data_IF_904232500505
#
_entry.id   IF_904232500505
#
_cell.length_a   1.000
_cell.length_b   1.000
_cell.length_c   1.000
_cell.angle_alpha   90.00
_cell.angle_beta   90.00
_cell.angle_gamma   90.00
#
_symmetry.space_group_name_H-M   'P 1'
#
loop_
_entity.id
_entity.type
_entity.pdbx_description
1 polymer ?
#
# COMPACT_ATOMS: atom_id res chain seq x y z
N UNK A 1 -25.98 -16.15 18.22
CA UNK A 1 -24.92 -16.77 17.11
C UNK A 1 -24.08 -16.52 18.69
N UNK A 2 -23.33 -17.42 19.11
CA UNK A 2 -22.02 -17.52 19.69
C UNK A 2 -20.93 -16.47 18.49
N UNK A 3 -20.24 -15.38 19.21
CA UNK A 3 -19.28 -14.62 18.79
C UNK A 3 -18.02 -15.58 18.26
N UNK A 4 -17.76 -15.55 17.12
CA UNK A 4 -16.52 -16.13 16.43
C UNK A 4 -15.04 -15.35 17.70
N UNK A 5 -13.79 -16.68 17.84
CA UNK A 5 -13.32 -16.08 18.24
C UNK A 5 -12.30 -15.05 17.24
N UNK A 6 -11.68 -14.27 18.16
CA UNK A 6 -10.68 -13.33 17.52
C UNK A 6 -9.44 -13.80 17.04
N UNK A 7 -9.28 -13.42 15.49
CA UNK A 7 -8.19 -13.26 14.81
C UNK A 7 -6.86 -13.47 16.15
N UNK A 8 -6.15 -13.89 16.36
CA UNK A 8 -5.03 -14.10 16.55
C UNK A 8 -4.04 -13.14 15.91
N UNK A 9 -3.35 -12.55 16.28
CA UNK A 9 -2.48 -11.87 15.06
C UNK A 9 -0.85 -11.36 15.78
N UNK A 10 -0.19 -11.84 15.29
CA UNK A 10 1.53 -11.47 15.20
C UNK A 10 2.44 -10.39 14.56
N UNK A 11 2.59 -9.68 14.83
CA UNK A 11 3.83 -8.65 14.37
C UNK A 11 5.18 -9.07 14.14
N UNK A 12 6.11 -9.11 13.35
CA UNK A 12 7.15 -9.03 13.18
C UNK A 12 7.96 -7.89 12.38
N UNK A 13 8.39 -7.34 13.29
CA UNK A 13 9.79 -5.84 13.06
C UNK A 13 8.71 -5.03 13.76
N UNK A 14 9.45 -5.01 15.17
CA UNK A 14 8.75 -3.61 15.98
C UNK A 14 9.10 -2.33 15.62
N UNK A 15 9.97 -1.72 14.65
CA UNK A 15 9.98 -0.83 13.73
C UNK A 15 8.08 0.43 13.84
N UNK A 16 8.32 1.58 13.18
CA UNK A 16 7.27 2.46 12.93
C UNK A 16 5.82 1.46 12.85
N UNK A 17 6.09 0.87 11.03
CA UNK A 17 4.97 0.29 10.98
C UNK A 17 4.14 -0.74 11.78
N UNK A 18 5.03 -1.30 12.30
CA UNK A 18 4.77 -2.63 13.12
C UNK A 18 4.37 -1.84 14.80
N UNK A 19 4.41 -1.20 15.37
CA UNK A 19 3.83 -0.34 16.17
C UNK A 19 2.46 -0.09 15.78
N UNK A 20 2.51 0.82 14.22
CA UNK A 20 1.05 1.34 14.27
C UNK A 20 -0.18 0.43 14.14
N UNK A 21 0.54 -1.29 12.96
CA UNK A 21 -0.25 -2.54 13.20
C UNK A 21 -0.62 -3.34 14.73
N UNK A 22 0.08 -2.96 15.58
CA UNK A 22 0.63 -3.36 16.94
C UNK A 22 -0.83 -2.88 17.23
N UNK A 23 -0.62 -1.34 17.32
CA UNK A 23 -2.14 -0.59 17.99
C UNK A 23 -3.29 -0.71 17.27
N UNK A 24 -3.09 -1.31 16.39
CA UNK A 24 -4.61 -1.55 15.21
C UNK A 24 -5.04 -2.74 15.84
N UNK A 25 -4.30 -3.46 15.81
CA UNK A 25 -4.32 -5.15 16.26
C UNK A 25 -5.00 -5.18 17.73
N UNK A 26 -4.26 -4.57 18.62
CA UNK A 26 -4.88 -4.73 20.42
C UNK A 26 -6.09 -3.81 20.23
N UNK A 27 -6.70 -2.71 19.70
CA UNK A 27 -7.63 -2.12 19.70
C UNK A 27 -9.22 -2.83 18.37
N UNK A 28 -8.69 -3.48 17.83
CA UNK A 28 -9.89 -3.79 17.24
C UNK A 28 -10.27 -5.34 17.46
N UNK A 29 -11.59 -4.74 17.55
CA UNK A 29 -13.21 -5.70 18.36
C UNK A 29 -12.87 -7.46 17.76
N UNK A 30 -12.16 -7.67 15.93
CA UNK A 30 -12.13 -9.39 16.01
C UNK A 30 -10.78 -9.41 15.87
N UNK A 31 -10.07 -8.85 16.33
CA UNK A 31 -8.30 -9.69 16.72
C UNK A 31 -7.99 -9.72 17.73
N UNK A 32 -6.83 -10.23 18.25
CA UNK A 32 -6.26 -10.52 19.53
C UNK A 32 -4.83 -10.60 19.29
N UNK A 33 -3.63 -9.32 19.32
CA UNK A 33 -2.29 -9.17 19.10
C UNK A 33 -2.00 -9.73 20.36
N UNK A 34 -1.01 -11.24 19.43
CA UNK A 34 -0.45 -12.28 20.55
C UNK A 34 1.41 -11.96 21.47
N UNK A 35 1.55 -11.32 20.08
CA UNK A 35 2.73 -10.52 20.38
C UNK A 35 3.59 -9.74 19.24
N UNK A 36 4.94 -9.28 18.99
CA UNK A 36 5.82 -8.52 18.19
C UNK A 36 6.99 -9.67 18.42
N UNK A 37 7.86 -9.51 17.13
CA UNK A 37 9.00 -10.31 17.12
C UNK A 37 10.02 -9.25 16.97
N UNK A 38 11.38 -9.25 17.02
CA UNK A 38 11.95 -8.25 16.74
C UNK A 38 13.47 -8.74 17.40
N UNK A 39 14.80 -9.02 16.63
CA UNK A 39 15.94 -9.24 17.01
C UNK A 39 16.78 -8.31 17.91
N UNK A 40 16.19 -6.83 17.97
CA UNK A 40 16.63 -6.08 19.46
C UNK A 40 15.39 -6.02 20.43
N UNK A 41 15.46 -7.17 21.37
CA UNK A 41 14.73 -7.43 22.68
C UNK A 41 14.54 -6.25 23.56
N UNK A 42 15.53 -5.13 23.12
CA UNK A 42 15.46 -3.89 24.06
C UNK A 42 14.55 -2.88 23.64
N UNK A 43 13.64 -3.38 22.60
CA UNK A 43 12.43 -2.33 21.89
C UNK A 43 11.22 -2.80 23.12
N UNK A 44 10.91 -3.86 23.89
CA UNK A 44 10.35 -4.20 24.59
C UNK A 44 9.41 -3.14 25.77
N UNK A 45 10.42 -2.24 26.13
CA UNK A 45 10.58 -1.36 27.15
C UNK A 45 10.00 -0.29 26.22
N UNK A 46 10.54 0.29 25.29
CA UNK A 46 9.87 1.29 24.22
C UNK A 46 8.00 0.81 23.94
N UNK A 47 7.73 -0.62 23.35
CA UNK A 47 6.54 -0.39 22.67
C UNK A 47 5.64 -0.16 24.41
N UNK A 48 6.49 -0.64 25.22
CA UNK A 48 5.22 -0.46 26.60
C UNK A 48 5.24 0.87 26.38
N UNK A 49 5.77 1.60 26.69
CA UNK A 49 5.57 2.84 26.78
C UNK A 49 4.42 3.64 25.38
N UNK A 50 4.58 2.67 25.10
CA UNK A 50 3.50 3.54 23.81
C UNK A 50 2.68 3.15 23.65
N UNK A 51 2.09 1.93 25.14
CA UNK A 51 0.62 1.58 25.37
C UNK A 51 0.64 -0.14 24.71
N UNK A 52 1.55 -0.36 23.58
CA UNK A 52 1.03 -1.99 23.35
C UNK A 52 1.31 -2.82 24.33
N UNK A 53 0.98 -3.82 24.37
CA UNK A 53 0.88 -4.72 25.79
C UNK A 53 1.51 -6.14 25.47
N UNK A 54 1.57 -6.38 23.97
CA UNK A 54 2.04 -7.98 24.03
C UNK A 54 3.11 -7.70 23.98
N UNK A 55 3.14 -9.42 24.36
CA UNK A 55 5.14 -9.56 24.80
C UNK A 55 6.06 -9.30 23.39
N UNK A 56 7.00 -8.95 23.18
CA UNK A 56 8.23 -9.53 22.32
C UNK A 56 8.99 -10.33 22.35
N UNK A 57 8.99 -11.46 21.22
CA UNK A 57 9.96 -12.49 20.75
C UNK A 57 11.32 -12.36 20.20
N UNK A 58 12.14 -12.82 20.22
CA UNK A 58 13.73 -12.48 19.57
C UNK A 58 13.82 -13.40 18.02
N UNK A 59 12.55 -14.44 18.30
CA UNK A 59 12.28 -14.97 16.56
C UNK A 59 10.89 -15.53 16.16
N UNK A 60 10.72 -15.46 15.22
CA UNK A 60 9.29 -16.11 14.79
C UNK A 60 9.28 -17.71 15.44
N UNK A 61 10.34 -18.26 15.66
CA UNK A 61 10.26 -19.89 16.29
C UNK A 61 9.57 -19.55 17.57
N UNK A 62 10.15 -18.60 18.29
CA UNK A 62 9.94 -18.36 20.13
C UNK A 62 8.17 -17.84 20.22
N UNK A 63 8.16 -16.96 18.72
CA UNK A 63 6.92 -16.91 19.00
C UNK A 63 5.66 -18.14 18.86
N UNK A 64 5.83 -19.12 18.07
CA UNK A 64 5.75 -19.85 17.50
C UNK A 64 4.83 -21.04 18.65
N UNK A 65 6.28 -21.04 19.16
CA UNK A 65 6.58 -21.96 20.66
C UNK A 65 6.02 -21.33 21.65
N UNK A 66 5.54 -20.12 22.10
CA UNK A 66 4.64 -19.71 23.45
C UNK A 66 3.45 -18.97 22.75
N UNK A 67 3.30 -18.12 21.57
CA UNK A 67 1.86 -18.08 21.57
C UNK A 67 1.64 -17.85 19.86
N UNK A 68 1.45 -19.08 19.33
CA UNK A 68 1.14 -19.73 17.83
C UNK A 68 -0.05 -18.54 17.33
N UNK A 69 0.05 -17.84 16.31
CA UNK A 69 -1.03 -16.55 15.79
C UNK A 69 -1.51 -17.69 14.57
N UNK A 70 -2.49 -17.07 13.98
CA UNK A 70 -3.77 -17.35 12.99
C UNK A 70 -2.98 -16.31 12.18
N UNK A 71 -2.65 -15.02 11.92
CA UNK A 71 -2.27 -14.25 11.19
C UNK A 71 -0.58 -13.70 11.32
N UNK A 72 0.25 -13.45 10.77
CA UNK A 72 1.64 -13.00 10.84
C UNK A 72 1.53 -10.91 9.53
N UNK A 73 1.90 -10.22 10.56
CA UNK A 73 2.23 -9.03 10.13
C UNK A 73 3.65 -8.94 9.74
N UNK A 74 4.44 -8.85 8.68
CA UNK A 74 5.54 -8.59 8.47
C UNK A 74 5.92 -7.07 7.87
N UNK A 75 6.71 -6.13 8.96
CA UNK A 75 6.93 -4.90 8.93
C UNK A 75 8.10 -4.70 9.41
N UNK A 76 9.45 -5.41 8.99
CA UNK A 76 10.72 -5.39 8.90
C UNK A 76 11.14 -4.46 7.45
N UNK A 77 12.00 -4.65 7.72
CA UNK A 77 12.85 -3.66 6.46
C UNK A 77 12.72 -4.89 4.73
N UNK A 78 12.49 -4.20 3.79
CA UNK A 78 11.89 -4.32 2.75
C UNK A 78 12.87 -5.62 2.33
N UNK A 79 14.10 -5.76 2.02
CA UNK A 79 15.29 -6.70 2.03
C UNK A 79 14.98 -8.11 2.68
N UNK A 80 14.19 -7.97 4.26
CA UNK A 80 14.16 -8.62 4.63
C UNK A 80 12.79 -9.64 3.91
N UNK A 81 11.84 -9.50 3.89
CA UNK A 81 10.55 -9.56 3.48
C UNK A 81 10.29 -10.88 3.20
N UNK A 82 11.23 -12.02 1.70
CA UNK A 82 11.38 -12.58 1.83
C UNK A 82 11.67 -14.03 2.71
N UNK A 83 12.76 -13.64 3.33
CA UNK A 83 13.39 -14.38 4.60
C UNK A 83 11.96 -14.63 5.12
N UNK A 84 11.50 -13.26 6.10
CA UNK A 84 10.69 -13.10 7.05
C UNK A 84 9.44 -14.25 6.80
N UNK A 85 9.04 -14.11 5.66
CA UNK A 85 8.06 -14.78 4.73
C UNK A 85 8.17 -16.02 4.87
N UNK A 86 9.31 -16.67 4.30
CA UNK A 86 9.72 -18.29 4.50
C UNK A 86 9.29 -18.56 5.96
N UNK A 87 10.14 -18.28 6.61
CA UNK A 87 10.11 -18.58 8.10
C UNK A 87 8.63 -18.18 8.80
N UNK A 88 7.61 -17.27 8.47
CA UNK A 88 6.48 -17.18 8.84
C UNK A 88 5.57 -18.75 8.30
N UNK A 89 5.50 -18.93 6.97
CA UNK A 89 5.20 -19.77 6.32
C UNK A 89 5.15 -21.29 6.43
N UNK A 90 6.61 -21.68 6.69
CA UNK A 90 6.57 -22.94 8.07
C UNK A 90 5.27 -23.54 9.04
N UNK A 91 4.38 -22.33 8.33
CA UNK A 91 2.96 -22.83 10.33
C UNK A 91 1.86 -22.54 9.08
N UNK A 92 1.66 -22.15 8.09
CA UNK A 92 0.45 -22.19 7.32
C UNK A 92 -0.32 -20.97 7.77
N UNK A 93 0.38 -19.76 8.34
CA UNK A 93 -0.57 -18.50 8.74
C UNK A 93 -1.05 -17.62 7.44
N UNK A 94 -1.99 -16.56 7.70
CA UNK A 94 -2.52 -15.94 6.75
C UNK A 94 -1.22 -14.99 6.80
N UNK A 95 -1.16 -14.14 6.09
CA UNK A 95 -0.09 -12.93 5.76
C UNK A 95 0.10 -11.85 5.25
N UNK A 96 0.24 -10.60 6.18
CA UNK A 96 0.18 -8.99 6.12
C UNK A 96 1.65 -9.08 5.63
N UNK A 97 1.84 -8.63 4.13
CA UNK A 97 3.70 -7.82 4.23
C UNK A 97 3.11 -6.55 3.66
N UNK A 98 4.03 -5.45 4.76
CA UNK A 98 3.91 -4.18 4.61
C UNK A 98 4.93 -4.50 3.07
N UNK A 99 4.44 -2.62 2.51
CA UNK A 99 4.65 -2.17 0.72
C UNK A 99 6.56 -1.87 1.57
N UNK A 100 6.95 -2.09 -0.30
CA UNK A 100 6.85 -2.16 -1.10
C UNK A 100 7.14 -3.95 -0.58
N UNK A 101 6.44 -4.82 -1.67
CA UNK A 101 6.49 -6.20 -1.44
C UNK A 101 8.13 -6.89 -1.08
N UNK A 102 8.69 -6.23 -2.15
CA UNK A 102 10.56 -6.44 -2.05
C UNK A 102 11.39 -5.49 -2.56
N UNK A 103 12.47 -5.92 -2.15
CA UNK A 103 13.10 -5.04 -3.70
C UNK A 103 13.41 -5.56 -4.28
N UNK A 104 13.16 -6.45 -5.55
CA UNK A 104 12.82 -7.31 -6.45
C UNK A 104 11.39 -7.72 -7.04
N UNK A 105 11.65 -7.80 -8.49
CA UNK A 105 10.29 -8.66 -8.77
C UNK A 105 10.66 -9.97 -8.93
N UNK A 106 11.83 -10.10 -8.37
CA UNK A 106 11.90 -12.09 -8.67
C UNK A 106 11.72 -12.26 -7.12
N UNK A 107 11.96 -11.32 -6.08
CA UNK A 107 11.92 -11.85 -4.43
C UNK A 107 10.28 -11.56 -4.34
N UNK A 108 9.29 -10.85 -4.70
CA UNK A 108 8.41 -10.62 -4.73
C UNK A 108 7.23 -11.07 -5.55
N UNK A 109 7.70 -11.98 -6.59
CA UNK A 109 6.94 -13.49 -7.21
C UNK A 109 7.27 -14.39 -6.09
N UNK A 110 8.12 -14.80 -5.75
CA UNK A 110 8.85 -15.70 -4.82
C UNK A 110 7.70 -15.60 -3.51
N UNK A 111 7.76 -14.63 -2.73
CA UNK A 111 6.65 -14.35 -1.58
C UNK A 111 5.45 -14.50 -2.35
N UNK A 112 4.48 -14.37 -3.37
CA UNK A 112 3.55 -14.56 -3.57
C UNK A 112 3.19 -16.40 -4.00
N UNK A 113 4.24 -16.70 -5.12
CA UNK A 113 4.15 -18.40 -4.60
C UNK A 113 4.38 -19.30 -4.06
N UNK A 114 5.08 -18.65 -2.26
CA UNK A 114 5.43 -19.30 -0.90
C UNK A 114 3.64 -18.94 -0.17
N UNK A 115 2.83 -18.03 -0.73
CA UNK A 115 1.61 -17.48 -0.10
C UNK A 115 1.02 -18.30 -0.74
N UNK A 116 0.67 -18.86 -2.09
CA UNK A 116 -0.21 -19.29 -2.80
C UNK A 116 -0.11 -21.21 -2.62
N UNK A 117 1.37 -21.36 -2.16
CA UNK A 117 1.78 -22.68 -2.49
C UNK A 117 1.18 -23.01 -0.89
N UNK A 118 1.13 -22.18 0.00
CA UNK A 118 0.62 -22.48 1.28
C UNK A 118 -0.61 -22.54 1.32
N UNK A 119 -1.64 -22.19 0.69
CA UNK A 119 -2.95 -21.69 0.38
C UNK A 119 -3.25 -20.78 1.35
N UNK A 120 -2.62 -20.27 1.93
CA UNK A 120 -3.34 -18.81 2.80
C UNK A 120 -3.94 -17.74 2.36
N UNK A 121 -4.79 -17.04 3.35
CA UNK A 121 -5.57 -15.67 2.56
C UNK A 121 -3.92 -14.73 2.84
N UNK A 122 -4.04 -13.76 1.98
CA UNK A 122 -2.61 -13.01 1.67
C UNK A 122 -3.18 -11.48 1.57
N UNK A 123 -2.50 -10.21 1.87
CA UNK A 123 -2.69 -8.82 1.57
C UNK A 123 -1.19 -7.98 1.76
N UNK A 124 -1.19 -7.02 0.87
CA UNK A 124 -0.20 -5.95 1.29
C UNK A 124 -0.56 -4.62 1.49
N UNK A 125 0.49 -4.09 2.90
CA UNK A 125 0.13 -2.56 2.57
C UNK A 125 -0.13 -1.39 2.20
N UNK A 126 -0.72 -1.92 0.67
CA UNK A 126 -1.15 -0.33 0.04
C UNK A 126 -2.41 0.52 0.81
N UNK A 127 -2.00 1.24 2.16
CA UNK A 127 -3.31 1.57 2.78
C UNK A 127 -3.85 2.80 2.21
N UNK A 128 -2.99 3.51 1.00
CA UNK A 128 -4.21 4.54 0.42
C UNK A 128 -4.73 4.16 -0.60
N UNK A 129 -5.20 3.15 -0.84
CA UNK A 129 -6.14 2.20 -2.04
C UNK A 129 -7.15 1.85 -0.90
N UNK A 130 -7.05 2.03 0.34
CA UNK A 130 -8.20 2.28 1.86
C UNK A 130 -9.29 3.69 2.05
N UNK A 131 -8.54 4.51 1.16
CA UNK A 131 -9.34 5.95 1.78
C UNK A 131 -10.61 5.84 1.24
N UNK A 132 -11.33 6.68 1.37
CA UNK A 132 -12.60 6.23 0.75
C UNK A 132 -13.10 6.69 -0.37
N UNK A 133 -11.99 7.70 -0.26
CA UNK A 133 -12.53 8.39 -1.47
C UNK A 133 -11.87 7.92 -2.65
N UNK A 134 -10.94 7.70 -2.59
CA UNK A 134 -9.64 6.27 -3.37
C UNK A 134 -10.53 5.01 -3.78
N UNK A 135 -11.34 4.83 -3.44
CA UNK A 135 -12.55 3.41 -3.81
C UNK A 135 -14.17 3.96 -4.30
N UNK A 136 -14.35 5.17 -3.79
CA UNK A 136 -14.98 5.78 -4.26
C UNK A 136 -14.99 6.06 -5.92
N UNK A 137 -13.66 7.01 -6.35
CA UNK A 137 -13.71 7.25 -7.34
C UNK A 137 -13.52 5.67 -8.58
N UNK A 138 -12.40 4.51 -7.96
CA UNK A 138 -12.55 3.31 -8.54
C UNK A 138 -13.95 3.26 -9.00
N UNK A 139 -14.50 3.00 -7.81
CA UNK A 139 -16.07 2.14 -8.16
C UNK A 139 -17.20 3.01 -9.56
N UNK A 140 -16.47 4.78 -9.48
CA UNK A 140 -17.12 5.60 -10.71
C UNK A 140 -16.90 4.86 -12.13
N UNK A 141 -15.06 4.76 -11.76
CA UNK A 141 -14.05 4.82 -12.93
C UNK A 141 -15.08 3.01 -13.44
N UNK A 142 -14.74 2.20 -12.78
CA UNK A 142 -15.32 0.59 -12.97
C UNK A 142 -16.78 0.47 -13.14
N UNK A 143 -17.37 1.67 -12.57
CA UNK A 143 -18.86 1.51 -13.31
C UNK A 143 -19.32 2.33 -14.53
N UNK A 144 -17.86 2.64 -15.46
CA UNK A 144 -18.28 3.10 -16.81
C UNK A 144 -18.43 4.96 -17.13
N UNK A 145 -18.59 5.16 -15.12
CA UNK A 145 -19.15 7.25 -15.37
C UNK A 145 -18.96 7.63 -16.49
N UNK A 146 -17.23 7.17 -17.07
CA UNK A 146 -17.06 8.08 -17.68
C UNK A 146 -16.42 8.02 -18.92
N UNK A 147 -17.36 6.58 -19.34
CA UNK A 147 -17.10 6.24 -20.70
C UNK A 147 -16.08 5.65 -20.82
N UNK A 148 -15.27 5.54 -22.16
CA UNK A 148 -14.28 5.23 -22.49
C UNK A 148 -13.32 6.08 -22.12
N UNK A 149 -11.95 5.12 -21.64
CA UNK A 149 -11.17 6.19 -20.44
C UNK A 149 -9.84 6.95 -21.71
N UNK A 150 -9.44 7.77 -21.55
CA UNK A 150 -8.58 8.45 -23.04
C UNK A 150 -7.45 8.52 -22.27
N UNK A 151 -7.00 9.19 -21.34
CA UNK A 151 -5.76 9.71 -20.04
C UNK A 151 -5.83 9.80 -18.89
N UNK A 152 -4.78 10.11 -17.86
CA UNK A 152 -4.59 10.27 -16.64
C UNK A 152 -3.46 11.22 -16.64
N UNK A 153 -3.37 12.16 -15.02
CA UNK A 153 -2.59 12.45 -14.73
C UNK A 153 -2.62 12.40 -13.23
N UNK A 154 -1.06 11.89 -12.58
CA UNK A 154 -1.34 11.53 -11.46
C UNK A 154 0.07 12.47 -10.79
N UNK A 155 -0.24 12.28 -9.59
CA UNK A 155 1.20 13.17 -8.75
C UNK A 155 1.34 12.35 -7.23
N UNK A 156 2.39 12.55 -6.96
CA UNK A 156 2.44 12.20 -4.98
C UNK A 156 3.90 13.18 -4.51
N UNK A 157 3.56 14.55 -3.94
CA UNK A 157 4.61 15.52 -3.24
C UNK A 157 4.69 15.01 -1.71
N UNK A 158 5.64 15.57 -1.56
CA UNK A 158 5.61 15.61 0.11
C UNK A 158 7.72 16.69 0.05
N UNK A 159 7.32 17.24 1.49
CA UNK A 159 8.42 18.01 1.68
C UNK A 159 9.38 17.00 2.97
N UNK A 160 10.18 16.45 2.27
CA UNK A 160 10.68 15.31 3.30
C UNK A 160 12.58 15.17 2.74
N UNK A 161 12.47 15.41 1.92
CA UNK A 161 14.17 15.03 1.88
C UNK A 161 14.44 16.17 0.99
N UNK A 162 15.92 17.07 1.70
CA UNK A 162 16.22 18.14 1.40
C UNK A 162 18.00 17.79 1.79
N UNK A 163 18.66 16.78 1.73
CA UNK A 163 19.54 16.73 2.20
C UNK A 163 20.03 15.26 2.16
N UNK A 164 21.44 14.77 2.30
CA UNK A 164 21.87 13.33 2.76
C UNK A 164 21.46 12.59 4.18
N UNK A 165 20.49 11.78 4.22
CA UNK A 165 19.48 11.00 5.31
C UNK A 165 20.58 9.64 5.54
N UNK A 166 20.24 9.13 6.27
CA UNK A 166 21.17 7.84 6.91
C UNK A 166 19.38 6.84 6.92
N UNK A 167 20.14 5.25 6.98
CA UNK A 167 19.50 3.97 7.11
C UNK A 167 19.16 3.44 6.12
N UNK A 168 18.88 2.15 6.38
CA UNK A 168 18.04 1.03 5.02
C UNK A 168 17.44 1.70 4.23
N UNK A 169 16.33 2.72 4.22
CA UNK A 169 15.21 3.45 3.66
C UNK A 169 16.22 4.13 2.74
N UNK A 170 17.18 4.30 2.56
CA UNK A 170 18.51 5.29 1.58
C UNK A 170 19.52 4.98 1.19
N UNK A 171 19.07 3.36 1.29
CA UNK A 171 20.05 2.41 0.44
C UNK A 171 19.16 1.29 -0.24
N UNK A 172 19.87 1.41 -1.52
CA UNK A 172 19.18 1.34 -2.95
C UNK A 172 19.05 -0.15 -2.65
N UNK A 173 20.02 -0.90 -2.65
CA UNK A 173 20.02 -2.42 -1.79
C UNK A 173 19.03 -2.68 -0.91
N UNK A 174 18.83 -2.41 0.21
CA UNK A 174 17.87 -2.24 1.02
C UNK A 174 15.98 -2.28 0.69
N UNK A 175 16.45 -0.96 0.26
CA UNK A 175 14.99 -0.19 0.72
C UNK A 175 14.09 -0.40 -1.24
N UNK A 176 14.93 -0.71 -2.19
CA UNK A 176 14.78 -1.33 -3.64
C UNK A 176 14.39 0.54 -4.11
N UNK A 177 14.57 1.07 -3.60
CA UNK A 177 14.88 2.62 -4.77
C UNK A 177 14.52 3.26 -3.44
N UNK A 178 13.97 4.63 -4.11
CA UNK A 178 13.67 6.05 -3.40
C UNK A 178 12.56 5.95 -3.44
N UNK A 179 12.29 7.17 -4.06
CA UNK A 179 10.89 8.19 -3.98
C UNK A 179 9.76 7.24 -4.97
N UNK A 180 10.33 6.33 -5.70
CA UNK A 180 9.39 5.51 -6.98
C UNK A 180 9.10 4.55 -6.12
N UNK A 181 9.70 3.50 -5.48
CA UNK A 181 10.21 2.26 -4.47
C UNK A 181 9.24 2.27 -2.98
N UNK A 182 9.28 3.78 -3.05
CA UNK A 182 8.89 4.36 -1.35
C UNK A 182 7.44 4.86 -1.55
N UNK A 183 7.01 6.06 -1.71
CA UNK A 183 6.12 6.96 -1.91
C UNK A 183 5.14 6.72 -3.19
N UNK A 184 5.84 6.76 -4.09
CA UNK A 184 5.31 6.89 -5.66
C UNK A 184 4.37 5.13 -5.38
N UNK A 185 4.70 3.88 -4.89
CA UNK A 185 4.53 2.82 -4.81
C UNK A 185 2.91 2.46 -4.72
N UNK A 186 2.67 4.19 -3.68
CA UNK A 186 1.37 3.77 -3.26
C UNK A 186 0.23 4.10 -4.94
N UNK A 187 0.82 5.21 -5.58
CA UNK A 187 0.35 5.35 -6.66
C UNK A 187 0.01 4.44 -7.67
N UNK A 188 1.31 4.10 -7.74
CA UNK A 188 1.52 2.56 -8.87
C UNK A 188 0.64 1.89 -8.51
N UNK A 189 0.29 1.35 -7.30
CA UNK A 189 -0.86 0.38 -6.76
C UNK A 189 -2.12 0.87 -7.30
N UNK A 190 -2.53 2.00 -6.85
CA UNK A 190 -4.00 2.81 -7.48
C UNK A 190 -3.84 2.82 -9.19
N UNK A 191 -3.02 3.26 -9.98
CA UNK A 191 -3.06 3.05 -11.32
C UNK A 191 -3.14 1.81 -11.89
N UNK A 192 -2.43 0.66 -11.28
CA UNK A 192 -2.76 -0.50 -11.62
C UNK A 192 -3.89 -1.09 -10.99
N UNK A 193 -4.87 -0.57 -10.17
CA UNK A 193 -5.98 -1.41 -10.02
C UNK A 193 -6.98 -0.60 -10.68
N UNK A 194 -6.96 0.98 -11.12
CA UNK A 194 -7.80 1.48 -12.29
C UNK A 194 -7.37 0.99 -13.40
N UNK A 195 -6.60 0.75 -13.87
CA UNK A 195 -6.50 0.48 -15.53
C UNK A 195 -6.04 -0.28 -15.99
N UNK A 196 -5.74 -1.34 -14.65
CA UNK A 196 -4.92 -2.69 -15.29
C UNK A 196 -3.37 -2.96 -15.35
N UNK A 197 -3.14 -3.58 -16.06
CA UNK A 197 -1.53 -4.06 -16.94
C UNK A 197 -1.26 -2.71 -17.09
N UNK A 198 0.36 -2.41 -17.08
CA UNK A 198 0.88 -1.23 -18.06
C UNK A 198 1.22 -2.21 -19.30
N UNK A 199 1.38 -1.82 -20.28
CA UNK A 199 2.12 -1.97 -21.93
C UNK A 199 3.58 -1.57 -22.19
N UNK A 200 3.32 -0.46 -21.63
CA UNK A 200 4.88 0.58 -21.51
C UNK A 200 4.60 1.50 -21.13
N UNK A 201 6.28 1.69 -20.56
CA UNK A 201 6.37 3.12 -20.18
C UNK A 201 8.06 3.63 -20.59
N UNK A 202 7.94 5.17 -20.33
CA UNK A 202 8.86 6.24 -20.15
C UNK A 202 9.33 6.53 -19.20
N UNK A 203 10.80 6.78 -18.48
CA UNK A 203 10.74 7.25 -16.99
C UNK A 203 11.91 8.32 -17.31
N UNK A 204 12.31 9.06 -15.82
CA UNK A 204 13.14 9.72 -15.99
C UNK A 204 13.14 9.46 -13.89
N UNK A 205 14.61 9.69 -13.71
CA UNK A 205 14.36 9.55 -12.33
C UNK A 205 15.46 10.55 -11.98
N UNK A 206 16.10 11.08 -10.52
CA UNK A 206 16.60 12.36 -10.56
C UNK A 206 17.21 11.83 -9.16
N UNK A 207 18.29 11.51 -8.54
CA UNK A 207 18.95 11.68 -6.83
C UNK A 207 19.49 13.78 -6.93
N UNK A 208 18.98 14.15 -6.07
CA UNK A 208 19.59 15.52 -5.88
C UNK A 208 19.70 15.85 -4.78
N UNK A 209 19.31 14.86 -3.71
CA UNK A 209 19.89 15.28 -1.99
C UNK A 209 20.64 14.35 -1.78
N UNK A 210 19.51 13.02 -1.98
CA UNK A 210 19.50 11.64 -1.38
C UNK A 210 20.89 10.55 -2.24
N UNK A 211 21.16 9.54 -1.45
CA UNK A 211 21.54 8.49 -2.63
C UNK A 211 20.50 7.64 -3.47
N UNK A 212 19.66 7.63 -3.46
CA UNK A 212 18.42 7.10 -4.15
C UNK A 212 17.59 8.16 -5.07
N UNK A 213 16.51 7.67 -5.72
CA UNK A 213 15.72 8.64 -6.28
C UNK A 213 14.89 9.82 -5.96
N UNK A 214 15.28 10.83 -5.53
CA UNK A 214 14.26 11.90 -4.85
C UNK A 214 13.30 12.13 -5.88
N UNK A 215 12.91 12.29 -6.90
CA UNK A 215 11.84 12.81 -8.18
C UNK A 215 11.89 11.46 -9.19
N UNK A 216 10.93 11.27 -10.58
CA UNK A 216 10.76 10.51 -10.94
C UNK A 216 9.49 11.39 -11.77
N UNK A 217 9.55 11.15 -13.16
CA UNK A 217 8.69 11.64 -14.30
C UNK A 217 8.40 10.23 -15.14
N UNK A 218 6.91 9.58 -14.98
CA UNK A 218 7.07 8.58 -16.07
C UNK A 218 5.76 8.91 -16.64
N UNK A 219 5.71 8.60 -18.09
CA UNK A 219 4.41 8.28 -18.98
C UNK A 219 3.99 6.77 -19.53
N UNK A 220 3.02 6.38 -19.28
CA UNK A 220 2.50 5.11 -18.80
C UNK A 220 1.45 5.17 -20.32
N UNK A 221 1.87 4.02 -21.15
CA UNK A 221 0.72 3.29 -21.65
C UNK A 221 0.11 1.96 -20.96
N UNK A 222 -1.15 1.89 -20.75
CA UNK A 222 -1.85 0.87 -20.15
C UNK A 222 -2.38 -0.28 -21.17
N UNK A 223 -2.49 -1.80 -21.21
CA UNK A 223 -2.94 -2.51 -22.06
C UNK A 223 -4.33 -2.17 -22.62
N UNK A 224 -5.03 -1.42 -21.61
CA UNK A 224 -6.61 -0.78 -21.86
C UNK A 224 -6.66 0.12 -23.50
N UNK A 225 -5.30 1.10 -23.15
CA UNK A 225 -5.06 2.29 -24.47
C UNK A 225 -4.58 3.45 -23.92
N UNK A 226 -5.07 3.46 -22.17
CA UNK A 226 -5.24 4.53 -21.44
C UNK A 226 -3.61 5.03 -21.59
N UNK A 227 -3.37 6.18 -21.46
CA UNK A 227 -1.92 6.70 -21.02
C UNK A 227 -2.35 8.01 -20.49
N UNK A 228 -1.09 7.88 -19.48
CA UNK A 228 -0.83 9.50 -18.73
C UNK A 228 0.73 9.66 -17.82
N UNK A 229 0.47 10.71 -17.15
CA UNK A 229 1.66 10.92 -16.71
C UNK A 229 1.50 10.43 -14.93
N UNK A 230 2.69 10.07 -14.60
CA UNK A 230 2.79 10.30 -12.93
C UNK A 230 4.28 11.51 -13.04
N UNK A 231 3.83 12.41 -11.91
CA UNK A 231 5.15 13.18 -11.53
C UNK A 231 5.17 13.02 -9.95
N UNK A 232 6.48 12.84 -9.23
CA UNK A 232 6.73 12.08 -7.93
C UNK A 232 7.69 12.76 -7.95
N UNK A 233 7.85 13.36 -5.94
CA UNK A 233 8.80 13.92 -5.39
C UNK A 233 8.65 13.94 -4.06
N UNK A 234 9.48 13.33 -3.57
CA UNK A 234 9.83 13.43 -1.86
C UNK A 234 10.20 14.96 -1.63
N UNK A 235 10.97 15.54 -2.23
CA UNK A 235 11.70 16.98 -1.94
C UNK A 235 10.94 18.47 -2.58
N UNK A 236 9.87 18.49 -2.27
CA UNK A 236 9.07 19.48 -3.10
C UNK A 236 9.02 20.58 -2.21
N UNK A 237 9.43 21.66 -1.80
CA UNK A 237 9.18 22.69 -1.00
C UNK A 237 8.02 23.36 -0.07
N UNK A 238 7.40 22.92 0.88
CA UNK A 238 6.48 23.72 1.52
C UNK A 238 5.56 22.50 1.62
N UNK A 239 5.24 21.75 0.78
CA UNK A 239 4.45 20.39 0.88
C UNK A 239 4.82 19.93 2.07
N UNK A 240 4.18 20.13 3.18
CA UNK A 240 4.11 19.49 4.58
C UNK A 240 3.69 17.73 4.62
N UNK A 241 2.37 17.91 3.72
CA UNK A 241 1.75 16.70 4.08
C UNK A 241 1.44 16.39 2.41
N UNK A 242 1.64 14.39 2.63
CA UNK A 242 1.69 14.03 1.45
C UNK A 242 -0.03 14.67 0.32
N UNK A 243 0.48 15.61 -0.32
CA UNK A 243 -0.59 15.67 -1.87
C UNK A 243 -0.29 14.61 -2.53
N UNK A 244 -0.95 13.81 -3.04
CA UNK A 244 -1.40 13.28 -4.25
C UNK A 244 -2.73 13.85 -4.89
N UNK A 245 -2.82 12.80 -6.22
CA UNK A 245 -3.92 13.45 -7.05
C UNK A 245 -3.88 12.52 -7.97
N UNK A 246 -5.46 12.45 -8.74
CA UNK A 246 -5.19 11.57 -9.68
C UNK A 246 -6.37 12.08 -10.69
N UNK A 247 -6.24 12.52 -11.85
CA UNK A 247 -7.63 12.98 -12.75
C UNK A 247 -7.24 11.84 -13.98
N UNK A 248 -8.54 11.65 -14.27
CA UNK A 248 -8.81 10.80 -15.31
C UNK A 248 -9.94 11.36 -16.34
N UNK A 249 -9.36 11.55 -17.76
CA UNK A 249 -10.32 12.01 -18.49
C UNK A 249 -10.97 10.97 -19.25
N UNK A 250 -12.14 10.67 -19.61
CA UNK A 250 -13.03 9.72 -20.36
C UNK A 250 -14.37 10.18 -21.75
N UNK A 251 -13.87 9.60 -22.32
CA UNK A 251 -15.59 10.26 -23.45
C UNK A 251 -16.79 10.88 -23.23
N UNK A 252 -17.19 10.69 -21.81
CA UNK A 252 -18.11 10.94 -21.15
C UNK A 252 -17.82 11.78 -19.77
N UNK A 253 -17.05 12.56 -19.52
CA UNK A 253 -16.37 13.60 -18.51
C UNK A 253 -15.01 13.27 -18.21
N UNK A 254 -15.18 13.78 -16.96
CA UNK A 254 -13.17 13.45 -15.66
C UNK A 254 -14.02 13.90 -14.60
N UNK A 255 -12.55 12.78 -13.85
CA UNK A 255 -12.85 13.00 -12.61
C UNK A 255 -11.60 13.19 -12.07
N UNK A 256 -11.84 13.94 -11.18
CA UNK A 256 -9.95 14.59 -9.93
C UNK A 256 -10.23 14.01 -8.64
N UNK A 257 -9.36 12.96 -8.49
CA UNK A 257 -9.73 12.48 -7.27
C UNK A 257 -8.63 13.54 -6.25
N UNK A 258 -8.61 14.12 -5.26
CA UNK A 258 -7.86 14.86 -4.59
C UNK A 258 -7.94 14.34 -3.06
N UNK A 259 -6.99 14.43 -2.16
CA UNK A 259 -7.13 13.75 -0.43
C UNK A 259 -8.35 13.45 0.32
N UNK A 260 -9.11 14.57 -0.47
CA UNK A 260 -10.72 14.46 0.53
C UNK A 260 -11.83 14.43 0.13
N UNK A 261 -11.76 14.54 -0.99
CA UNK A 261 -12.97 14.93 -2.52
C UNK A 261 -12.52 14.53 -3.95
N UNK A 262 -13.65 14.02 -4.13
CA UNK A 262 -14.00 13.62 -5.60
C UNK A 262 -14.36 15.23 -6.75
N UNK A 263 -14.12 15.72 -7.43
CA UNK A 263 -14.46 16.30 -9.05
C UNK A 263 -14.93 15.73 -9.59
N UNK A 264 -16.46 15.64 -10.23
CA UNK A 264 -16.83 14.73 -10.97
C UNK A 264 -17.42 15.51 -12.14
N UNK A 265 -16.79 15.94 -13.45
CA UNK A 265 -18.15 16.32 -14.51
C UNK A 265 -18.11 15.46 -15.54
N UNK A 266 -19.69 15.02 -15.56
CA UNK A 266 -20.91 14.38 -16.53
C UNK A 266 -20.85 15.05 -17.23
N UNK A 267 -20.29 14.84 -19.00
CA UNK A 267 -21.29 14.94 -20.44
C UNK A 267 -23.11 14.91 -20.25
N UNK A 268 -23.02 13.52 -19.90
CA UNK A 268 -23.99 12.76 -19.86
C UNK A 268 -24.76 12.46 -18.65
N UNK A 269 -25.64 12.12 -17.61
CA UNK A 269 -25.81 11.22 -16.55
C UNK A 269 -25.19 9.81 -16.38
N UNK A 270 -24.90 9.41 -15.71
CA UNK A 270 -23.92 8.39 -15.22
C UNK A 270 -24.08 7.74 -14.06
N UNK A 271 -23.65 6.42 -13.77
CA UNK A 271 -23.66 5.72 -12.32
C UNK A 271 -24.17 6.59 -11.08
N UNK A 272 -25.54 6.58 -11.56
CA UNK A 272 -26.29 7.28 -10.31
C UNK A 272 -25.70 9.13 -10.10
N UNK A 273 -25.15 9.49 -11.13
CA UNK A 273 -24.72 11.53 -11.18
C UNK A 273 -25.28 11.61 -12.25
N UNK A 274 -25.96 13.19 -12.05
CA UNK A 274 -26.38 14.16 -12.98
C UNK A 274 -25.00 14.84 -13.83
N UNK A 275 -25.44 14.99 -15.11
CA UNK A 275 -24.76 15.80 -16.17
C UNK A 275 -24.23 17.25 -15.42
N UNK A 276 -22.87 17.11 -15.81
CA UNK A 276 -22.15 18.17 -15.06
C UNK A 276 -21.72 18.05 -14.10
N UNK A 277 -21.19 19.45 -13.40
CA UNK A 277 -20.11 19.52 -12.21
C UNK A 277 -20.71 18.78 -11.03
N UNK A 278 -20.29 17.89 -10.22
CA UNK A 278 -20.63 17.23 -8.81
C UNK A 278 -19.16 17.59 -7.93
N UNK A 279 -19.19 17.20 -6.59
CA UNK A 279 -18.18 17.27 -5.76
C UNK A 279 -18.76 15.93 -4.75
N UNK A 280 -17.95 14.98 -4.76
CA UNK A 280 -17.67 14.29 -3.41
C UNK A 280 -16.77 14.01 -2.36
N UNK A 281 -17.30 14.58 -1.24
CA UNK A 281 -16.32 14.84 -0.15
C UNK A 281 -16.10 13.44 0.88
N UNK A 282 -14.83 13.25 1.69
CA UNK A 282 -14.49 12.03 2.33
C UNK A 282 -15.75 11.92 3.75
N UNK A 283 -16.19 13.01 4.04
CA UNK A 283 -17.41 13.40 4.73
C UNK A 283 -18.60 12.67 4.38
N UNK A 284 -19.00 12.66 3.24
CA UNK A 284 -20.36 11.93 2.67
C UNK A 284 -20.26 10.67 2.12
N UNK A 285 -19.36 9.82 2.89
CA UNK A 285 -19.53 8.23 2.04
C UNK A 285 -19.23 8.18 3.45
N UNK A 286 -19.64 6.35 3.27
CA UNK A 286 -20.04 5.61 4.79
C UNK A 286 -18.71 5.47 5.57
N UNK A 287 -18.46 6.06 6.96
CA UNK A 287 -17.64 5.51 7.62
C UNK A 287 -18.08 4.08 7.92
N UNK A 288 -16.88 3.57 7.76
CA UNK A 288 -16.62 1.95 8.77
C UNK A 288 -16.43 1.73 9.57
N UNK A 289 -15.80 2.70 10.28
CA UNK A 289 -15.22 2.93 11.65
C UNK A 289 -16.11 2.53 13.19
N UNK A 290 -16.25 1.44 13.64
CA UNK A 290 -17.18 1.13 14.97
C UNK A 290 -16.71 1.95 15.95
N UNK A 291 -15.49 2.48 15.61
CA UNK A 291 -14.81 3.73 16.76
C UNK A 291 -14.22 4.75 16.67
N UNK A 292 -13.67 5.49 17.00
CA UNK A 292 -12.85 6.83 16.45
C UNK A 292 -11.64 5.95 16.81
N UNK A 293 -11.26 6.28 15.14
CA UNK A 293 -9.18 6.15 15.17
C UNK A 293 -9.03 6.89 15.01
N UNK A 294 -7.89 7.54 16.31
CA UNK A 294 -7.12 8.17 16.36
C UNK A 294 -6.32 8.01 15.52
N UNK A 295 -6.26 9.68 14.44
CA UNK A 295 -4.80 9.99 13.67
C UNK A 295 -3.44 9.39 14.16
N UNK A 296 -3.00 9.41 15.20
CA UNK A 296 -2.02 8.67 15.65
C UNK A 296 -1.63 6.79 16.07
N UNK A 297 -2.89 6.73 15.47
CA UNK A 297 -2.86 4.76 15.18
C UNK A 297 -3.14 4.73 13.86
N UNK A 298 -2.54 6.17 12.96
CA UNK A 298 -2.86 5.36 11.29
C UNK A 298 -3.96 6.05 10.59
N UNK A 299 -5.25 6.44 11.62
CA UNK A 299 -6.16 6.90 10.91
C UNK A 299 -6.90 5.77 10.25
N UNK A 300 -8.59 6.11 9.97
CA UNK A 300 -9.45 5.06 8.93
C UNK A 300 -9.10 4.66 7.88
N UNK A 301 -8.28 5.14 7.19
CA UNK A 301 -7.30 3.99 5.98
C UNK A 301 -6.53 2.58 6.45
N UNK A 302 -6.03 3.18 7.68
CA UNK A 302 -5.10 1.79 8.52
C UNK A 302 -6.27 0.90 9.07
N UNK A 303 -7.53 1.53 9.54
CA UNK A 303 -8.47 0.38 10.21
C UNK A 303 -8.94 -0.52 8.91
N UNK A 304 -9.69 0.04 7.88
CA UNK A 304 -10.31 -0.12 6.66
C UNK A 304 -9.31 -1.14 6.27
N UNK A 305 -8.19 -1.25 5.76
CA UNK A 305 -7.04 -2.28 5.73
C UNK A 305 -7.12 -3.18 6.57
N UNK A 306 -7.15 -3.08 7.70
CA UNK A 306 -7.20 -4.20 8.90
C UNK A 306 -8.50 -5.08 8.83
N UNK A 307 -9.67 -4.52 8.32
CA UNK A 307 -10.82 -5.00 8.21
C UNK A 307 -11.02 -5.68 7.10
N UNK A 308 -10.42 -5.22 5.92
CA UNK A 308 -10.57 -5.94 4.47
C UNK A 308 -9.58 -7.13 4.96
N UNK A 309 -8.41 -7.06 5.70
CA UNK A 309 -7.58 -8.19 5.61
C UNK A 309 -8.40 -9.54 6.85
N UNK A 310 -9.05 -8.87 7.98
CA UNK A 310 -9.45 -9.90 8.73
C UNK A 310 -11.11 -10.44 8.12
N UNK A 311 -11.70 -9.98 6.88
CA UNK A 311 -12.59 -10.51 6.19
C UNK A 311 -12.55 -11.37 5.33
N UNK A 312 -10.87 -11.04 4.63
CA UNK A 312 -10.64 -11.84 3.85
C UNK A 312 -10.02 -12.85 4.54
N UNK A 313 -9.56 -13.43 5.77
CA UNK A 313 -8.81 -14.45 6.52
C UNK A 313 -10.58 -15.20 7.11
N UNK A 314 -11.44 -14.77 7.11
CA UNK A 314 -12.62 -15.53 7.90
C UNK A 314 -13.49 -15.99 6.61
N UNK A 315 -13.25 -15.12 5.56
CA UNK A 315 -14.32 -15.85 4.25
C UNK A 315 -13.30 -16.62 3.31
N UNK A 316 -12.00 -16.58 3.41
CA UNK A 316 -11.21 -17.08 2.18
C UNK A 316 -11.17 -16.48 0.85
N UNK A 317 -11.60 -15.66 1.01
CA UNK A 317 -11.94 -14.50 -0.38
C UNK A 317 -10.97 -13.35 -0.14
N UNK A 318 -9.87 -13.51 -1.08
CA UNK A 318 -8.37 -12.57 -1.23
C UNK A 318 -9.23 -11.28 -1.66
N UNK A 319 -8.16 -10.08 -0.55
CA UNK A 319 -8.58 -8.70 -1.00
C UNK A 319 -8.47 -7.98 -1.76
N UNK A 320 -8.96 -7.41 -2.27
CA UNK A 320 -8.27 -6.12 -3.12
C UNK A 320 -6.49 -5.60 -3.33
N UNK A 321 -5.88 -5.83 -2.00
CA UNK A 321 -5.09 -5.46 -2.16
C UNK A 321 -4.08 -6.71 -1.97
N UNK A 322 -4.25 -7.94 -2.75
CA UNK A 322 -3.54 -9.32 -2.61
C UNK A 322 -1.79 -8.96 -2.81
N UNK A 323 -1.05 -9.87 -2.67
CA UNK A 323 -0.37 -10.48 -3.21
C UNK A 323 0.05 -10.30 -4.34
N UNK A 324 -0.72 -10.06 -4.76
CA UNK A 324 -0.38 -10.65 -6.96
C UNK A 324 -0.94 -9.16 -7.30
N UNK A 325 -1.58 -8.37 -6.85
CA UNK A 325 -1.76 -7.04 -7.07
C UNK A 325 -0.62 -6.60 -6.60
N UNK A 326 0.00 -6.67 -5.48
CA UNK A 326 1.50 -6.12 -5.11
C UNK A 326 2.93 -6.31 -6.26
N UNK A 327 2.58 -7.70 -6.78
CA UNK A 327 3.65 -8.07 -7.57
C UNK A 327 3.54 -7.15 -8.97
N UNK A 328 2.23 -6.81 -9.21
CA UNK A 328 2.15 -5.86 -10.57
C UNK A 328 2.64 -4.43 -10.06
N UNK A 329 2.93 -4.04 -9.33
CA UNK A 329 3.34 -2.76 -8.74
C UNK A 329 4.59 -2.80 -8.93
N UNK A 330 5.69 -4.03 -8.11
CA UNK A 330 6.65 -4.19 -8.08
C UNK A 330 7.21 -4.52 -9.68
N UNK A 331 6.43 -4.86 -10.61
CA UNK A 331 6.71 -4.86 -11.90
C UNK A 331 6.80 -3.49 -12.80
N UNK A 332 5.94 -2.62 -12.12
CA UNK A 332 5.77 -1.34 -12.26
C UNK A 332 7.30 -0.64 -12.03
N UNK A 333 7.55 -0.71 -10.33
CA UNK A 333 8.68 -0.39 -9.92
C UNK A 333 10.02 -0.51 -10.90
N UNK A 334 10.13 -2.33 -11.28
CA UNK A 334 11.65 -2.26 -11.60
C UNK A 334 11.72 -2.13 -13.24
N UNK A 335 10.10 -1.78 -13.84
CA UNK A 335 10.10 -0.75 -15.28
C UNK A 335 10.40 0.50 -15.44
N UNK A 336 10.26 1.00 -14.58
CA UNK A 336 10.37 2.76 -14.40
C UNK A 336 12.02 2.57 -14.12
N UNK A 337 12.40 1.82 -13.23
CA UNK A 337 14.37 1.84 -13.16
C UNK A 337 15.18 1.59 -13.90
N UNK A 338 14.72 0.42 -15.03
CA UNK A 338 15.41 0.03 -16.23
C UNK A 338 14.77 1.09 -17.12
N UNK A 339 13.75 1.35 -17.65
CA UNK A 339 13.07 2.64 -18.11
C UNK A 339 14.47 4.09 -18.23
N UNK A 340 14.36 4.27 -16.91
CA UNK A 340 15.44 5.55 -16.49
C UNK A 340 16.68 5.08 -16.88
N UNK A 341 17.46 3.92 -16.42
CA UNK A 341 18.31 3.69 -16.96
C UNK A 341 18.97 3.32 -17.96
N UNK A 342 18.18 3.18 -19.01
CA UNK A 342 18.14 2.69 -20.52
C UNK A 342 17.66 4.50 -21.18
N UNK A 343 17.40 5.12 -20.67
CA UNK A 343 16.79 6.41 -21.03
C UNK A 343 16.05 6.10 -22.41
N UNK A 344 15.38 5.15 -22.29
CA UNK A 344 14.42 4.42 -23.17
C UNK A 344 13.00 3.69 -23.24
N UNK A 345 12.21 4.10 -23.58
CA UNK A 345 10.92 3.17 -23.35
C UNK A 345 11.06 1.42 -23.22
N UNK A 346 10.52 0.80 -21.75
CA UNK A 346 10.54 -0.65 -21.38
C UNK A 346 9.00 -0.99 -21.96
N UNK A 347 8.53 -2.06 -22.57
CA UNK A 347 7.43 -2.91 -22.44
C UNK A 347 7.42 -3.71 -21.23
N UNK A 348 6.59 -3.59 -20.73
CA UNK A 348 6.07 -4.29 -19.01
C UNK A 348 5.12 -5.27 -19.04
#
# INVERSE_FOLDING_TARGET
MSARPPLRAAVVGAGRMGMVHGHLLQVHPETELVGFVDRDTSLAEHLASQGLRAPLYPSVAALYAAAPPDAVFVCTPTHTHLAVVRECLARRVHLFVEKPLATSRADAEAILRLATDAGVTHAAGYVYAHLPVVQAAHDLVAAGALGELLRFTAHAYVSEVFGPKKGWFFQKEQAGGGVVANMASHVLFILGWYFGAIRRLVASTRSHFSTVDDSAQVLFTFANGVTGLLDTSWSVPGTQMLDYGLAVDGRNGTLVLRRERILLHLLAPAAGHDAGWSEIHASDLPADTAFDVSPHIGGEAFYRQLQSFVDACRTGVLPFCSLAEACNTQRMIEAIYASAAAGAPVDA
#
